data_IF_048381667834
#
_entry.id   IF_048381667834
#
_cell.length_a   1.000
_cell.length_b   1.000
_cell.length_c   1.000
_cell.angle_alpha   90.00
_cell.angle_beta   90.00
_cell.angle_gamma   90.00
#
_symmetry.space_group_name_H-M   'P 1'
#
loop_
_entity.id
_entity.type
_entity.pdbx_description
1 polymer ?
#
# COMPACT_ATOMS: atom_id res chain seq x y z
N UNK A 1 2.79 -18.22 -18.47
CA UNK A 1 3.85 -17.98 -17.89
C UNK A 1 3.98 -16.99 -16.75
N UNK A 2 3.69 -15.86 -17.12
CA UNK A 2 3.80 -14.93 -15.93
C UNK A 2 2.55 -15.24 -15.26
N UNK A 3 1.68 -15.93 -15.15
CA UNK A 3 0.80 -16.39 -13.90
C UNK A 3 1.49 -17.46 -13.18
N UNK A 4 2.36 -17.96 -13.62
CA UNK A 4 3.25 -18.90 -13.01
C UNK A 4 4.02 -18.50 -11.82
N UNK A 5 4.84 -17.44 -12.77
CA UNK A 5 6.01 -16.71 -11.98
C UNK A 5 5.50 -15.96 -10.64
N UNK A 6 3.80 -15.31 -11.03
CA UNK A 6 3.68 -14.56 -10.05
C UNK A 6 2.68 -15.43 -9.38
N UNK A 7 2.36 -16.75 -9.20
CA UNK A 7 2.16 -17.80 -8.13
C UNK A 7 3.00 -17.93 -7.22
N UNK A 8 4.32 -18.47 -7.91
CA UNK A 8 5.33 -18.47 -7.59
C UNK A 8 6.33 -17.60 -6.23
N UNK A 9 6.28 -16.41 -6.90
CA UNK A 9 6.90 -15.21 -5.67
C UNK A 9 5.90 -15.23 -4.60
N UNK A 10 4.31 -14.51 -4.87
CA UNK A 10 3.51 -15.05 -3.77
C UNK A 10 3.70 -16.24 -2.97
N UNK A 11 3.79 -17.42 -3.88
CA UNK A 11 3.92 -18.74 -2.81
C UNK A 11 5.23 -18.73 -2.01
N UNK A 12 6.61 -18.02 -2.02
CA UNK A 12 7.92 -17.82 -1.88
C UNK A 12 7.87 -16.76 -0.85
N UNK A 13 7.10 -16.15 -0.96
CA UNK A 13 7.07 -14.86 -0.03
C UNK A 13 6.57 -15.47 1.45
N UNK A 14 5.19 -15.92 0.77
CA UNK A 14 4.35 -16.49 2.44
C UNK A 14 5.27 -17.49 3.76
N UNK A 15 5.69 -18.61 3.02
CA UNK A 15 7.01 -19.18 4.10
C UNK A 15 7.95 -18.45 4.85
N UNK A 16 8.66 -17.82 3.88
CA UNK A 16 9.50 -17.21 4.08
C UNK A 16 9.19 -15.80 5.37
N UNK A 17 7.74 -15.01 5.10
CA UNK A 17 7.32 -14.35 6.27
C UNK A 17 7.09 -15.20 7.28
N UNK A 18 6.22 -16.96 7.38
CA UNK A 18 5.95 -17.04 8.26
C UNK A 18 7.30 -17.72 9.33
N UNK A 19 8.42 -18.08 8.60
CA UNK A 19 9.47 -17.87 9.24
C UNK A 19 9.99 -16.95 10.21
N UNK A 20 9.89 -15.29 9.53
CA UNK A 20 10.03 -14.25 10.39
C UNK A 20 9.31 -14.37 11.38
N UNK A 21 7.54 -14.07 11.41
CA UNK A 21 6.54 -14.03 12.51
C UNK A 21 7.26 -15.51 13.63
N UNK A 22 7.46 -16.76 13.36
CA UNK A 22 7.53 -17.67 14.19
C UNK A 22 9.17 -16.26 15.15
N UNK A 23 10.28 -16.38 14.53
CA UNK A 23 10.64 -15.94 15.05
C UNK A 23 10.51 -14.92 16.38
N UNK A 24 9.99 -13.72 15.48
CA UNK A 24 9.50 -12.30 16.09
C UNK A 24 8.34 -12.74 17.34
N UNK A 25 7.61 -13.74 16.87
CA UNK A 25 6.34 -13.87 17.85
C UNK A 25 6.65 -14.94 19.39
N UNK A 26 7.47 -16.09 19.01
CA UNK A 26 7.75 -16.61 20.00
C UNK A 26 8.92 -16.34 20.97
N UNK A 27 9.35 -15.26 20.42
CA UNK A 27 10.47 -14.49 21.70
C UNK A 27 10.24 -13.20 22.97
N UNK A 28 8.98 -12.74 22.17
CA UNK A 28 7.94 -11.79 23.34
C UNK A 28 6.87 -12.17 23.92
N UNK A 29 6.86 -12.98 24.72
CA UNK A 29 5.65 -13.28 25.44
C UNK A 29 5.63 -12.52 26.61
N UNK A 30 5.22 -10.87 26.23
CA UNK A 30 5.51 -9.52 27.17
C UNK A 30 4.08 -8.83 27.31
N UNK A 31 3.13 -8.66 27.35
CA UNK A 31 2.31 -7.74 27.46
C UNK A 31 1.72 -6.92 26.11
N UNK A 32 -0.02 -6.69 26.40
CA UNK A 32 -0.42 -5.77 25.44
C UNK A 32 -0.31 -4.46 25.15
N UNK A 33 0.64 -5.11 24.02
CA UNK A 33 0.74 -3.58 23.48
C UNK A 33 0.64 -3.72 21.50
N UNK A 34 0.15 -2.87 20.91
CA UNK A 34 0.43 -2.83 19.24
C UNK A 34 1.70 -2.96 19.19
N UNK A 35 2.01 -4.27 18.18
CA UNK A 35 3.16 -4.70 17.86
C UNK A 35 3.30 -4.18 16.60
N UNK A 36 4.98 -3.07 16.23
CA UNK A 36 4.69 -3.06 14.54
C UNK A 36 5.69 -4.19 14.19
N UNK A 37 5.25 -5.02 12.98
CA UNK A 37 6.00 -6.23 11.99
C UNK A 37 6.65 -5.18 11.16
N UNK A 38 8.01 -5.27 11.00
CA UNK A 38 8.44 -4.80 9.77
C UNK A 38 9.26 -6.05 8.98
N UNK A 39 8.91 -6.15 7.61
CA UNK A 39 9.10 -6.83 6.82
C UNK A 39 10.43 -6.43 5.29
N UNK A 40 11.69 -6.79 5.92
CA UNK A 40 12.27 -6.22 4.69
C UNK A 40 12.53 -7.19 3.47
N UNK A 41 12.51 -6.84 2.44
CA UNK A 41 12.64 -7.59 1.56
C UNK A 41 14.61 -7.47 1.18
N UNK A 42 15.10 -8.65 0.40
CA UNK A 42 16.47 -8.40 0.19
C UNK A 42 16.97 -7.62 -0.64
N UNK A 43 15.86 -6.94 -1.79
CA UNK A 43 16.43 -5.76 -2.67
C UNK A 43 16.03 -4.08 -1.32
N UNK A 44 15.71 -4.10 -0.42
CA UNK A 44 15.57 -3.17 0.31
C UNK A 44 14.39 -2.65 0.62
N UNK A 45 13.06 -3.28 -0.07
CA UNK A 45 11.74 -3.03 0.07
C UNK A 45 11.35 -3.15 1.91
N UNK A 46 10.81 -1.94 2.41
CA UNK A 46 10.24 -2.50 3.91
C UNK A 46 8.91 -2.44 3.69
N UNK A 47 8.44 -3.58 4.46
CA UNK A 47 6.98 -2.71 4.68
C UNK A 47 6.50 -3.19 6.29
N UNK A 48 5.35 -2.13 6.55
CA UNK A 48 5.27 -1.74 7.72
C UNK A 48 4.19 -2.81 8.27
N UNK A 49 3.80 -2.99 9.61
CA UNK A 49 2.54 -3.61 9.75
C UNK A 49 2.07 -3.59 11.31
N UNK A 50 1.01 -3.06 11.21
CA UNK A 50 0.29 -2.62 13.13
C UNK A 50 -0.42 -3.54 13.69
N UNK A 51 0.36 -4.32 14.26
CA UNK A 51 -0.96 -5.55 14.81
C UNK A 51 -1.15 -5.43 16.94
N UNK A 52 -2.42 -5.26 17.08
CA UNK A 52 -2.73 -5.97 18.43
C UNK A 52 -2.15 -6.75 18.93
N UNK A 53 -1.51 -6.59 20.31
CA UNK A 53 -0.49 -8.01 21.06
C UNK A 53 -1.27 -9.35 21.38
N UNK A 54 -3.02 -9.38 21.48
CA UNK A 54 -3.70 -10.63 21.63
C UNK A 54 -3.92 -11.49 20.05
N UNK A 55 -3.06 -11.16 18.91
CA UNK A 55 -3.31 -11.51 17.69
C UNK A 55 -1.99 -12.89 17.62
N UNK A 56 -2.95 -14.02 16.99
CA UNK A 56 -2.19 -15.51 16.82
C UNK A 56 -1.96 -15.34 15.18
N UNK A 57 -0.65 -16.17 15.35
CA UNK A 57 0.32 -16.05 13.98
C UNK A 57 -0.72 -16.09 12.85
N UNK A 58 -1.61 -17.14 12.54
CA UNK A 58 -2.60 -17.55 11.60
C UNK A 58 -3.31 -16.09 11.48
N UNK A 59 -3.58 -14.87 12.21
CA UNK A 59 -4.25 -13.92 12.15
C UNK A 59 -3.61 -13.02 11.54
N UNK A 60 -1.98 -12.97 11.91
CA UNK A 60 -1.08 -12.10 11.49
C UNK A 60 -0.95 -12.21 9.52
N UNK A 61 -1.16 -13.75 9.52
CA UNK A 61 -0.48 -14.26 8.36
C UNK A 61 -1.91 -14.08 7.16
N UNK A 62 -3.08 -14.12 7.91
CA UNK A 62 -4.55 -14.18 6.87
C UNK A 62 -4.33 -12.21 6.76
N UNK A 63 -4.02 -11.62 7.83
CA UNK A 63 -3.62 -9.74 7.33
C UNK A 63 -2.80 -9.75 6.23
N UNK A 64 -1.63 -10.33 6.63
CA UNK A 64 -0.40 -9.63 5.67
C UNK A 64 -1.11 -10.21 4.44
N UNK A 65 -1.84 -11.62 4.11
CA UNK A 65 -1.84 -12.41 3.34
C UNK A 65 -2.97 -11.07 2.49
N UNK A 66 -3.96 -10.82 2.96
CA UNK A 66 -4.82 -9.80 2.70
C UNK A 66 -4.79 -8.59 2.06
N UNK A 67 -3.33 -8.10 2.53
CA UNK A 67 -2.45 -6.80 2.24
C UNK A 67 -2.15 -7.10 0.50
N UNK A 68 -1.17 -7.74 0.85
CA UNK A 68 -0.46 -8.61 -0.41
C UNK A 68 -1.60 -8.72 -1.55
N UNK A 69 -2.63 -9.46 -1.30
CA UNK A 69 -3.61 -9.60 -2.82
C UNK A 69 -4.57 -8.15 -2.75
N UNK A 70 -4.72 -7.59 -1.81
CA UNK A 70 -5.50 -6.30 -2.18
C UNK A 70 -3.96 -4.68 -2.83
N UNK A 71 -2.47 -5.42 -2.51
CA UNK A 71 -2.07 -4.38 -3.21
C UNK A 71 -1.40 -4.83 -4.55
N UNK A 72 -1.34 -5.95 -4.87
CA UNK A 72 -1.70 -6.67 -6.15
C UNK A 72 -2.96 -6.16 -7.49
N UNK A 73 -4.07 -6.33 -6.46
CA UNK A 73 -5.10 -6.03 -7.16
C UNK A 73 -5.03 -4.68 -7.74
N UNK A 74 -4.66 -3.42 -6.87
CA UNK A 74 -4.23 -2.21 -7.21
C UNK A 74 -3.21 -2.02 -7.99
N UNK A 75 -2.25 -2.53 -7.60
CA UNK A 75 -1.30 -2.86 -9.20
C UNK A 75 -1.63 -3.09 -10.49
N UNK A 76 -2.24 -4.07 -10.59
CA UNK A 76 -2.81 -4.67 -12.22
C UNK A 76 -3.81 -3.63 -12.21
N UNK A 77 -4.51 -2.72 -11.48
CA UNK A 77 -5.67 -1.76 -11.82
C UNK A 77 -4.79 -0.32 -12.37
N UNK A 78 -3.49 0.06 -11.78
CA UNK A 78 -2.51 0.88 -12.21
C UNK A 78 -1.86 0.73 -13.51
N UNK A 79 -1.49 -0.84 -13.74
CA UNK A 79 -0.59 -1.09 -14.79
C UNK A 79 -2.17 -1.21 -15.81
N UNK A 80 -3.28 -1.45 -15.73
CA UNK A 80 -4.24 -1.38 -16.99
C UNK A 80 -4.36 0.11 -17.08
N UNK A 81 -4.16 0.77 -16.24
CA UNK A 81 -4.66 2.22 -16.34
C UNK A 81 -3.28 2.79 -17.55
N UNK A 82 -2.34 2.25 -17.31
CA UNK A 82 -0.97 2.58 -17.94
C UNK A 82 -1.27 2.34 -19.46
N UNK A 83 -1.69 1.00 -19.48
CA UNK A 83 -1.72 0.06 -20.95
C UNK A 83 -2.94 1.43 -22.13
N UNK A 84 -3.69 1.84 -20.93
CA UNK A 84 -4.78 2.12 -21.89
C UNK A 84 -4.49 3.52 -22.59
N UNK A 85 -3.22 4.25 -21.60
CA UNK A 85 -2.51 5.54 -21.91
C UNK A 85 -0.66 5.43 -22.67
N UNK A 86 -0.76 4.25 -23.69
CA UNK A 86 0.15 4.31 -24.03
C UNK A 86 0.85 5.21 -24.94
N UNK A 87 1.99 5.23 -24.66
CA UNK A 87 2.52 6.87 -25.10
C UNK A 87 3.01 7.68 -23.85
N UNK A 88 2.32 7.63 -22.98
CA UNK A 88 2.38 8.67 -21.87
C UNK A 88 3.35 9.01 -20.87
N UNK A 89 4.94 8.33 -21.10
CA UNK A 89 5.32 7.63 -20.38
C UNK A 89 5.43 7.46 -18.70
N UNK A 90 4.50 6.66 -18.22
CA UNK A 90 4.62 6.20 -16.92
C UNK A 90 5.49 5.55 -16.71
N UNK A 91 6.02 5.66 -15.42
CA UNK A 91 6.48 4.50 -14.77
C UNK A 91 6.18 4.53 -13.59
N UNK A 92 6.47 2.80 -13.18
CA UNK A 92 5.99 2.78 -11.43
C UNK A 92 7.55 1.99 -11.15
N UNK A 93 7.99 2.97 -9.90
CA UNK A 93 8.83 2.77 -9.04
C UNK A 93 8.56 2.17 -8.12
N UNK A 94 9.15 0.93 -7.34
CA UNK A 94 8.71 -0.05 -6.44
C UNK A 94 10.11 0.16 -5.07
N UNK A 95 10.87 1.49 -5.37
CA UNK A 95 12.14 1.65 -4.88
C UNK A 95 12.06 2.36 -2.86
N UNK A 96 10.56 2.41 -2.36
CA UNK A 96 10.49 3.37 -1.56
C UNK A 96 9.93 2.75 -0.87
N UNK A 97 9.43 3.21 0.89
CA UNK A 97 8.62 2.60 1.85
C UNK A 97 7.37 2.63 1.68
N UNK A 98 7.02 3.18 0.43
CA UNK A 98 5.48 3.12 -0.18
C UNK A 98 5.10 1.67 -1.22
N UNK A 99 3.96 1.43 -1.09
CA UNK A 99 3.75 0.59 -1.81
C UNK A 99 4.37 0.56 -3.35
N UNK A 100 3.96 1.28 -4.03
CA UNK A 100 4.66 1.67 -5.24
C UNK A 100 4.21 3.28 -5.54
N UNK A 101 5.20 4.03 -6.40
CA UNK A 101 5.22 5.34 -6.91
C UNK A 101 4.91 5.14 -8.05
N UNK A 102 3.94 5.99 -8.68
CA UNK A 102 3.39 6.20 -10.17
C UNK A 102 4.00 8.03 -10.38
N UNK A 103 5.03 7.98 -11.78
CA UNK A 103 5.41 8.75 -12.16
C UNK A 103 5.24 9.12 -13.34
N UNK A 104 4.68 10.45 -13.90
CA UNK A 104 4.94 10.48 -15.14
C UNK A 104 5.29 12.26 -15.30
N UNK A 105 6.01 12.86 -16.35
CA UNK A 105 7.17 13.51 -16.29
C UNK A 105 7.47 14.52 -14.99
N UNK A 106 7.79 13.57 -14.27
CA UNK A 106 8.38 14.34 -12.58
C UNK A 106 7.50 14.45 -11.67
N UNK A 107 6.07 14.33 -12.10
CA UNK A 107 5.27 14.32 -10.88
C UNK A 107 5.12 12.79 -10.30
N UNK A 108 5.43 12.64 -9.00
CA UNK A 108 5.34 11.72 -8.38
C UNK A 108 4.26 11.29 -7.45
N UNK A 109 3.56 9.94 -7.63
CA UNK A 109 1.99 9.83 -6.57
C UNK A 109 2.84 8.50 -6.30
N UNK A 110 3.10 8.77 -4.28
CA UNK A 110 3.50 7.54 -4.12
C UNK A 110 1.94 7.16 -3.64
N UNK A 111 1.70 5.45 -3.21
CA UNK A 111 0.87 4.55 -3.44
C UNK A 111 0.32 4.13 -2.27
N UNK A 112 -0.04 3.63 -1.46
CA UNK A 112 -0.84 2.66 -0.11
C UNK A 112 -1.47 1.95 0.05
N UNK A 113 -1.54 0.96 -1.04
CA UNK A 113 -2.69 0.00 -1.06
C UNK A 113 -3.03 -0.60 0.65
N UNK A 114 -4.26 -0.28 1.34
CA UNK A 114 -4.66 -1.07 2.77
C UNK A 114 -5.84 -1.71 2.05
N UNK A 115 -5.92 -3.40 2.91
CA UNK A 115 -6.41 -3.51 3.11
C UNK A 115 -7.36 -3.64 4.14
N UNK A 116 -6.77 -2.98 5.27
CA UNK A 116 -7.71 -2.90 6.78
C UNK A 116 -6.32 -1.55 7.29
N UNK A 117 -7.44 -0.28 6.90
CA UNK A 117 -6.88 0.89 7.48
C UNK A 117 -6.01 0.85 8.81
N UNK A 118 -6.54 -0.09 9.89
CA UNK A 118 -6.42 -0.29 11.16
C UNK A 118 -5.01 -0.57 11.55
N UNK A 119 -4.52 -1.52 10.44
CA UNK A 119 -3.12 -2.08 10.15
C UNK A 119 -1.64 -0.79 9.58
N UNK A 120 -2.77 0.40 9.40
CA UNK A 120 -1.58 1.07 9.12
C UNK A 120 -1.51 2.53 9.84
N UNK A 121 -0.14 3.32 10.17
CA UNK A 121 0.17 4.48 10.92
C UNK A 121 0.29 5.65 9.52
N UNK A 122 -0.37 7.00 9.88
CA UNK A 122 -0.16 7.80 8.75
C UNK A 122 0.90 8.30 8.96
N UNK A 123 2.01 8.66 10.44
CA UNK A 123 3.28 8.69 10.52
C UNK A 123 4.10 7.70 9.21
N UNK A 124 4.09 6.70 9.06
CA UNK A 124 4.88 6.32 8.10
C UNK A 124 4.64 6.58 6.81
N UNK A 125 3.67 7.48 6.30
CA UNK A 125 3.75 7.80 5.13
C UNK A 125 4.49 8.96 4.94
N UNK A 126 4.09 10.08 6.46
CA UNK A 126 4.83 11.01 6.71
C UNK A 126 6.36 11.37 6.69
N UNK A 127 6.48 10.51 7.26
CA UNK A 127 8.26 9.39 7.53
C UNK A 127 8.73 9.75 5.93
N UNK A 128 8.56 8.82 4.68
CA UNK A 128 8.92 8.95 3.70
C UNK A 128 8.41 10.11 2.60
N UNK A 129 7.91 10.61 2.54
CA UNK A 129 7.40 12.07 2.39
C UNK A 129 7.96 12.77 2.63
N UNK A 130 8.93 12.95 3.71
CA UNK A 130 9.71 14.19 4.34
C UNK A 130 10.87 13.89 4.08
N UNK A 131 11.74 12.23 4.12
CA UNK A 131 12.32 11.84 3.35
C UNK A 131 12.53 12.11 1.87
N UNK A 132 11.28 12.06 0.98
CA UNK A 132 11.41 12.42 -0.70
C UNK A 132 10.69 13.05 -0.79
N UNK A 133 11.42 14.66 -0.96
CA UNK A 133 10.20 15.82 -0.85
C UNK A 133 9.68 15.48 -2.60
N UNK A 134 10.39 15.15 -3.61
CA UNK A 134 9.88 15.12 -5.16
C UNK A 134 8.50 14.47 -5.24
N UNK A 135 8.15 13.51 -3.66
CA UNK A 135 6.95 12.79 -3.88
C UNK A 135 5.80 14.23 -3.53
N UNK A 136 4.78 14.02 -4.87
CA UNK A 136 4.13 15.28 -4.61
C UNK A 136 2.84 15.16 -3.55
N UNK A 137 2.63 13.49 -3.77
CA UNK A 137 1.05 13.53 -2.91
C UNK A 137 1.36 11.66 -2.80
N UNK A 138 0.44 11.14 -1.54
CA UNK A 138 -0.21 10.20 -1.39
C UNK A 138 -1.11 9.82 -1.40
N UNK A 139 -1.31 8.57 -2.47
CA UNK A 139 -2.98 8.51 -2.35
C UNK A 139 -3.23 7.21 -1.61
N UNK A 140 -4.02 7.19 -0.45
CA UNK A 140 -4.11 5.53 0.47
C UNK A 140 -5.57 5.14 -0.43
N UNK A 141 -5.47 4.06 -1.09
CA UNK A 141 -6.15 3.49 -1.47
C UNK A 141 -6.69 2.39 -0.29
N UNK A 142 -8.02 2.10 -0.39
CA UNK A 142 -8.45 1.33 0.96
C UNK A 142 -9.59 0.40 0.40
N UNK A 143 -9.44 -0.87 1.20
CA UNK A 143 -10.58 -2.01 0.33
C UNK A 143 -11.58 -2.27 1.48
N UNK A 144 -11.73 -1.10 2.82
CA UNK A 144 -12.91 -0.74 3.49
C UNK A 144 -13.61 0.44 3.58
N UNK A 145 -14.87 0.50 4.27
CA UNK A 145 -15.21 1.74 4.57
C UNK A 145 -14.73 2.80 5.60
N UNK A 146 -14.34 3.73 5.05
CA UNK A 146 -13.30 4.17 6.55
C UNK A 146 -14.69 6.02 6.69
N UNK A 147 -14.79 5.86 8.25
CA UNK A 147 -15.33 7.10 8.84
C UNK A 147 -14.78 8.62 8.34
N UNK A 148 -15.26 9.53 8.11
CA UNK A 148 -14.41 11.06 7.45
C UNK A 148 -13.70 11.77 9.15
N UNK A 149 -13.98 10.92 9.95
CA UNK A 149 -12.68 11.27 11.12
C UNK A 149 -11.64 10.84 10.79
N UNK A 150 -11.28 9.38 10.86
CA UNK A 150 -10.07 8.56 10.41
C UNK A 150 -9.55 9.27 9.60
N UNK A 151 -10.17 9.48 8.20
CA UNK A 151 -9.57 10.28 6.81
C UNK A 151 -8.94 11.90 7.31
N UNK A 152 -9.78 12.55 7.94
CA UNK A 152 -9.36 13.80 8.57
C UNK A 152 -7.91 13.68 9.56
N UNK A 153 -8.57 12.67 10.58
CA UNK A 153 -6.70 12.48 11.36
C UNK A 153 -5.73 12.18 10.09
N UNK A 154 -6.05 11.31 9.68
CA UNK A 154 -4.80 10.88 8.68
C UNK A 154 -4.20 11.84 7.66
N UNK A 155 -4.87 12.75 7.23
CA UNK A 155 -4.63 13.84 6.47
C UNK A 155 -4.11 15.21 7.42
N UNK A 156 -4.22 15.14 8.24
CA UNK A 156 -4.02 16.06 9.88
C UNK A 156 -2.21 15.54 9.58
N UNK A 157 -2.47 14.55 10.03
CA UNK A 157 -0.87 14.18 10.22
C UNK A 157 0.07 13.65 9.26
N UNK A 158 -0.65 13.91 7.85
CA UNK A 158 0.68 13.37 6.73
C UNK A 158 0.71 15.30 5.92
N UNK A 159 0.06 16.19 6.25
CA UNK A 159 0.06 17.35 5.99
C UNK A 159 -0.82 17.61 5.23
N UNK A 160 -2.51 17.40 5.32
CA UNK A 160 -3.48 17.70 4.43
C UNK A 160 -3.94 17.30 2.83
N UNK A 161 -2.94 18.84 1.91
CA UNK A 161 -3.06 18.63 0.94
C UNK A 161 -2.14 17.44 0.28
N UNK A 162 -1.67 17.09 0.86
CA UNK A 162 -0.77 15.87 0.60
C UNK A 162 -1.12 14.33 0.51
N UNK A 163 -2.33 14.43 0.95
CA UNK A 163 -2.97 12.97 1.45
C UNK A 163 -4.44 13.00 0.54
N UNK A 164 -4.74 11.63 0.07
CA UNK A 164 -5.75 11.58 -1.23
C UNK A 164 -6.25 10.27 -0.72
N UNK A 165 -7.61 9.92 -0.81
CA UNK A 165 -8.02 8.57 -0.52
C UNK A 165 -8.57 8.30 -1.86
N UNK A 166 -8.54 6.67 -2.09
CA UNK A 166 -9.91 5.53 -2.67
C UNK A 166 -10.11 4.99 -1.88
N UNK A 167 -11.64 4.97 -1.56
CA UNK A 167 -12.15 3.80 -0.60
C UNK A 167 -13.31 3.02 -1.10
N UNK A 168 -12.36 2.17 -1.99
CA UNK A 168 -13.11 1.05 -2.60
C UNK A 168 -13.03 -0.25 -1.84
N UNK A 169 -14.55 -0.61 -1.33
CA UNK A 169 -14.81 -1.58 -0.24
C UNK A 169 -14.75 -2.73 -1.22
N UNK A 170 -14.11 -3.86 -1.09
CA UNK A 170 -13.86 -4.98 -1.76
C UNK A 170 -13.90 -4.99 -2.63
N UNK A 171 -12.84 -4.06 -3.34
CA UNK A 171 -12.71 -3.49 -4.76
C UNK A 171 -13.54 -3.21 -5.61
N UNK A 172 -14.66 -2.90 -4.98
CA UNK A 172 -15.45 -2.18 -5.80
C UNK A 172 -15.49 -0.71 -6.30
N UNK A 173 -15.25 -0.58 -7.57
CA UNK A 173 -14.97 0.72 -8.17
C UNK A 173 -13.70 1.05 -8.53
N UNK A 174 -12.75 0.56 -8.14
CA UNK A 174 -11.47 0.35 -8.02
C UNK A 174 -10.85 1.01 -9.60
N UNK A 175 -10.94 0.24 -10.41
CA UNK A 175 -10.26 0.78 -11.42
C UNK A 175 -10.90 2.25 -11.77
N UNK A 176 -12.43 2.53 -11.82
CA UNK A 176 -12.90 3.45 -12.22
C UNK A 176 -12.72 4.73 -11.46
N UNK A 177 -12.34 4.61 -9.92
CA UNK A 177 -11.58 5.47 -8.96
C UNK A 177 -10.63 5.57 -9.34
N UNK A 178 -9.49 4.80 -9.43
CA UNK A 178 -7.74 4.77 -9.78
C UNK A 178 -8.12 5.95 -11.32
N UNK A 179 -9.16 5.06 -12.29
CA UNK A 179 -8.37 6.12 -13.50
C UNK A 179 -9.25 7.59 -13.38
N UNK A 180 -10.06 8.14 -12.74
CA UNK A 180 -10.72 9.45 -12.30
C UNK A 180 -9.41 10.11 -11.59
N UNK A 181 -9.32 9.53 -10.52
CA UNK A 181 -7.86 10.35 -9.53
C UNK A 181 -6.63 10.78 -10.70
N UNK A 182 -6.00 9.64 -11.37
CA UNK A 182 -5.03 10.14 -12.23
C UNK A 182 -5.41 11.05 -13.26
N UNK A 183 -6.19 10.69 -14.29
CA UNK A 183 -6.75 11.71 -15.08
C UNK A 183 -7.14 12.95 -14.36
N UNK A 184 -7.43 13.17 -13.27
CA UNK A 184 -7.79 14.46 -12.53
C UNK A 184 -6.07 14.74 -12.35
N UNK A 185 -5.37 13.99 -12.21
CA UNK A 185 -4.04 14.66 -11.34
C UNK A 185 -2.85 15.06 -12.48
N UNK A 186 -3.40 14.20 -13.16
CA UNK A 186 -1.78 14.42 -14.58
C UNK A 186 -3.30 15.22 -15.54
N UNK A 187 -4.16 15.84 -15.38
CA UNK A 187 -4.81 16.38 -16.33
C UNK A 187 -5.14 15.96 -18.01
N UNK A 188 -5.58 14.53 -17.67
CA UNK A 188 -6.19 14.33 -18.92
C UNK A 188 -7.44 14.72 -19.39
N UNK A 189 -7.97 15.25 -20.16
CA UNK A 189 -9.03 15.83 -21.22
C UNK A 189 -9.76 14.63 -21.22
N UNK A 190 -11.21 14.55 -20.73
CA UNK A 190 -11.88 13.61 -21.21
C UNK A 190 -12.37 13.58 -22.53
N UNK A 191 -11.74 12.45 -23.13
CA UNK A 191 -12.49 12.58 -24.64
C UNK A 191 -14.07 12.67 -25.15
#
# INVERSE_FOLDING_TARGET
MEDLITSLLAGAIIPAIAILIKKCVIDQAFKKYNREIIIKSSTGKSRKYLFSGDIDEREILKAIDSEIVFENLVRRSIENYIKKHDGDNFKIINDLSADFVLEKEGKKIAIEAKSDLNNFKANWAKDYLDVNSDINEVLIVVNSIISDEIKAGIEREIGGSRAKFIVSPNGRKLNQSLENHFNTEFKFKKA
#
